data_IF_101325405672
#
_entry.id   IF_101325405672
#
_cell.length_a   1.000
_cell.length_b   1.000
_cell.length_c   1.000
_cell.angle_alpha   90.00
_cell.angle_beta   90.00
_cell.angle_gamma   90.00
#
_symmetry.space_group_name_H-M   'P 1'
#
loop_
_entity.id
_entity.type
_entity.pdbx_description
1 polymer ?
#
# COMPACT_ATOMS: atom_id res chain seq x y z
N UNK A 1 20.68 -3.48 0.06
CA UNK A 1 19.34 -2.98 -1.37
C UNK A 1 17.94 -2.93 -0.66
N UNK A 2 17.45 -2.01 -0.97
CA UNK A 2 16.12 -1.85 -1.09
C UNK A 2 15.14 -2.61 -2.07
N UNK A 3 13.73 -2.50 -1.60
CA UNK A 3 12.94 -3.07 -3.02
C UNK A 3 12.72 -1.92 -4.06
N UNK A 4 13.08 -0.87 -4.23
CA UNK A 4 12.92 0.23 -4.84
C UNK A 4 14.32 0.09 -5.95
N UNK A 5 15.22 -0.86 -5.44
CA UNK A 5 16.75 -1.00 -6.01
C UNK A 5 15.98 -2.48 -7.47
N UNK A 6 15.12 -3.21 -7.12
CA UNK A 6 14.80 -4.24 -7.99
C UNK A 6 13.37 -3.88 -9.05
N UNK A 7 13.04 -2.52 -9.13
CA UNK A 7 12.11 -1.83 -10.06
C UNK A 7 12.18 -2.51 -11.48
N UNK A 8 12.25 -3.46 -12.47
CA UNK A 8 12.14 -3.47 -13.74
C UNK A 8 11.94 -1.94 -14.40
N UNK A 9 12.65 -1.84 -15.40
CA UNK A 9 12.39 -0.84 -16.87
C UNK A 9 11.37 -0.37 -16.89
N UNK A 10 9.96 -1.55 -16.90
CA UNK A 10 9.18 -1.65 -17.23
C UNK A 10 8.16 -1.72 -16.11
N UNK A 11 6.97 -1.39 -16.32
CA UNK A 11 5.54 -1.66 -15.14
C UNK A 11 4.67 -3.41 -15.39
N UNK A 12 5.89 -4.04 -16.38
CA UNK A 12 4.91 -5.33 -16.71
C UNK A 12 4.81 -6.14 -15.95
N UNK A 13 3.76 -6.63 -15.98
CA UNK A 13 3.04 -7.73 -14.60
C UNK A 13 3.83 -8.56 -13.94
N UNK A 14 4.45 -9.19 -15.37
CA UNK A 14 5.23 -10.44 -15.07
C UNK A 14 6.77 -10.44 -14.53
N UNK A 15 7.12 -9.57 -14.91
CA UNK A 15 8.15 -8.66 -14.38
C UNK A 15 8.36 -8.26 -13.04
N UNK A 16 7.44 -7.83 -12.94
CA UNK A 16 6.70 -7.02 -11.93
C UNK A 16 7.16 -8.23 -10.48
N UNK A 17 5.76 -9.15 -10.49
CA UNK A 17 5.92 -10.35 -9.91
C UNK A 17 7.02 -11.15 -10.01
N UNK A 18 8.12 -11.49 -10.61
CA UNK A 18 8.84 -11.80 -10.29
C UNK A 18 9.76 -11.12 -9.65
N UNK A 19 10.57 -9.69 -10.15
CA UNK A 19 11.35 -9.29 -9.50
C UNK A 19 10.88 -9.38 -7.34
N UNK A 20 9.79 -8.84 -7.52
CA UNK A 20 8.82 -9.12 -6.06
C UNK A 20 9.47 -10.44 -5.74
N UNK A 21 8.96 -11.23 -6.16
CA UNK A 21 9.08 -12.78 -5.49
C UNK A 21 10.51 -13.20 -5.18
N UNK A 22 11.47 -12.92 -5.99
CA UNK A 22 12.93 -12.78 -5.84
C UNK A 22 13.52 -11.95 -4.85
N UNK A 23 12.97 -10.65 -4.76
CA UNK A 23 13.40 -9.86 -3.71
C UNK A 23 12.90 -10.50 -2.16
N UNK A 24 11.83 -11.10 -1.72
CA UNK A 24 11.57 -11.71 -1.05
C UNK A 24 11.84 -13.12 -0.51
N UNK A 25 12.47 -13.91 -1.67
CA UNK A 25 13.05 -15.38 -1.71
C UNK A 25 14.62 -15.00 -0.83
N UNK A 26 15.42 -13.83 -1.26
CA UNK A 26 16.69 -13.15 -0.90
C UNK A 26 16.35 -13.56 0.57
N UNK A 27 15.67 -12.80 0.84
CA UNK A 27 15.36 -12.87 2.31
C UNK A 27 15.32 -13.83 3.12
N UNK A 28 14.87 -15.15 2.57
CA UNK A 28 14.77 -16.75 2.99
C UNK A 28 12.72 -16.17 3.39
N UNK A 29 11.79 -15.34 2.94
CA UNK A 29 10.81 -15.73 2.63
C UNK A 29 10.02 -16.03 1.44
N UNK A 30 9.17 -16.83 1.74
CA UNK A 30 8.62 -17.79 0.66
C UNK A 30 6.79 -17.14 1.04
N UNK A 31 6.51 -16.40 0.03
CA UNK A 31 5.00 -16.32 -0.25
C UNK A 31 3.74 -16.77 -0.03
N UNK A 32 2.83 -16.36 1.00
CA UNK A 32 1.79 -17.57 1.04
C UNK A 32 0.80 -17.61 -0.29
N UNK A 33 0.28 -18.24 -0.65
CA UNK A 33 -0.78 -18.83 -1.92
C UNK A 33 -1.68 -17.66 -1.85
N UNK A 34 -1.79 -17.35 -1.14
CA UNK A 34 -3.10 -15.51 -0.90
C UNK A 34 -2.55 -14.55 -1.18
N UNK A 35 -0.99 -14.31 -1.02
CA UNK A 35 0.11 -13.55 -0.90
C UNK A 35 0.27 -13.12 -2.54
N UNK A 36 0.41 -14.69 -2.90
CA UNK A 36 0.92 -14.62 -4.54
C UNK A 36 -0.61 -14.60 -5.25
N UNK A 37 -1.89 -14.72 -4.85
CA UNK A 37 -2.72 -14.12 -5.56
C UNK A 37 -3.22 -12.64 -5.78
N UNK A 38 -2.78 -12.30 -4.57
CA UNK A 38 -2.77 -10.66 -3.92
C UNK A 38 -2.15 -10.12 -4.83
N UNK A 39 -0.64 -10.14 -5.02
CA UNK A 39 0.42 -9.65 -5.75
C UNK A 39 0.19 -9.82 -7.13
N UNK A 40 -0.23 -10.94 -8.27
CA UNK A 40 -0.53 -11.22 -9.56
C UNK A 40 -2.02 -10.25 -9.44
N UNK A 41 -3.06 -9.84 -9.07
CA UNK A 41 -4.20 -8.90 -9.15
C UNK A 41 -3.57 -7.56 -9.17
N UNK A 42 -2.81 -6.96 -7.85
CA UNK A 42 -1.98 -5.96 -7.70
C UNK A 42 -0.98 -5.76 -8.66
N UNK A 43 -0.19 -6.28 -9.38
CA UNK A 43 0.45 -6.07 -10.54
C UNK A 43 -0.44 -5.66 -11.85
N UNK A 44 -0.78 -6.25 -12.25
CA UNK A 44 -2.52 -6.40 -13.46
C UNK A 44 -2.91 -5.22 -13.07
N UNK A 45 -2.74 -4.36 -11.84
CA UNK A 45 -3.37 -2.94 -11.89
C UNK A 45 -4.70 -3.66 -11.21
N UNK A 46 -5.62 -4.23 -11.07
CA UNK A 46 -6.38 -4.54 -10.00
C UNK A 46 -6.60 -4.16 -8.45
N UNK A 47 -7.76 -3.80 -8.27
CA UNK A 47 -8.01 -3.62 -6.71
C UNK A 47 -8.51 -4.67 -6.07
N UNK A 48 -7.44 -4.93 -5.01
CA UNK A 48 -7.88 -5.68 -4.25
C UNK A 48 -8.24 -5.82 -2.57
N UNK A 49 -9.24 -6.45 -2.21
CA UNK A 49 -9.97 -6.58 -0.65
C UNK A 49 -9.00 -7.70 -0.18
N UNK A 50 -7.83 -8.02 0.83
CA UNK A 50 -7.51 -9.07 1.59
C UNK A 50 -8.22 -9.65 2.94
N UNK A 51 -8.90 -10.18 3.11
CA UNK A 51 -9.44 -10.65 4.18
C UNK A 51 -8.45 -11.72 4.83
N UNK A 52 -7.51 -11.64 5.80
CA UNK A 52 -7.07 -12.69 6.24
C UNK A 52 -6.85 -12.77 7.89
N UNK A 53 -6.57 -13.41 8.94
CA UNK A 53 -6.38 -12.84 9.90
C UNK A 53 -5.09 -12.13 10.32
N UNK A 54 -5.34 -11.41 11.36
CA UNK A 54 -3.61 -10.68 12.08
C UNK A 54 -2.74 -11.57 12.23
N UNK A 55 -1.34 -11.04 11.74
CA UNK A 55 -0.34 -11.99 12.40
C UNK A 55 0.12 -12.68 10.67
N UNK A 56 -1.00 -12.86 9.15
CA UNK A 56 -1.18 -13.83 8.46
C UNK A 56 -0.13 -12.62 7.31
N UNK A 57 0.85 -11.40 7.33
CA UNK A 57 1.59 -11.15 6.60
C UNK A 57 0.68 -9.63 5.44
N UNK A 58 -0.06 -9.50 5.71
CA UNK A 58 -0.72 -8.32 5.23
C UNK A 58 0.78 -7.27 4.52
N UNK A 59 1.21 -7.16 5.34
CA UNK A 59 2.20 -6.27 5.54
C UNK A 59 3.60 -6.32 4.06
N UNK A 60 3.25 -8.08 3.54
CA UNK A 60 3.80 -8.30 2.13
C UNK A 60 3.21 -7.90 1.36
N UNK A 61 1.58 -7.53 1.26
CA UNK A 61 0.75 -7.64 -0.06
C UNK A 61 0.70 -6.08 0.10
N UNK A 62 0.51 -5.10 1.31
CA UNK A 62 1.00 -3.58 1.06
C UNK A 62 2.43 -3.36 0.55
N UNK A 63 3.23 -4.08 0.76
CA UNK A 63 4.90 -4.29 0.19
C UNK A 63 4.50 -4.31 -1.30
N UNK A 64 3.89 -5.47 -2.01
CA UNK A 64 3.92 -5.26 -3.03
C UNK A 64 2.87 -4.44 -3.99
N UNK A 65 2.10 -3.59 -3.15
CA UNK A 65 1.01 -2.52 -3.74
C UNK A 65 2.28 -1.40 -4.13
N UNK A 66 2.49 -1.57 -3.04
CA UNK A 66 3.62 0.55 -3.04
C UNK A 66 4.22 0.23 -4.02
N UNK A 67 5.29 -1.17 -4.39
CA UNK A 67 6.00 -1.89 -5.34
C UNK A 67 5.97 -1.52 -6.75
N UNK A 68 4.57 -1.91 -7.04
CA UNK A 68 3.64 -1.86 -8.48
C UNK A 68 3.01 -0.68 -8.28
N UNK A 69 2.86 0.70 -7.36
CA UNK A 69 3.00 1.63 -7.79
C UNK A 69 3.71 2.56 -7.77
N UNK A 70 5.05 2.21 -7.76
CA UNK A 70 6.48 2.90 -8.24
C UNK A 70 6.72 2.67 -9.43
N UNK A 71 6.91 1.80 -9.73
CA UNK A 71 7.24 0.94 -11.15
C UNK A 71 6.33 1.66 -11.82
N UNK A 72 5.06 2.28 -11.87
CA UNK A 72 3.94 3.04 -12.47
C UNK A 72 4.22 4.45 -12.65
N UNK A 73 4.82 5.01 -12.18
CA UNK A 73 5.51 6.23 -11.50
C UNK A 73 4.07 6.89 -10.44
N UNK A 74 3.89 6.14 -10.01
CA UNK A 74 2.50 6.40 -8.90
C UNK A 74 3.23 7.09 -7.72
N UNK A 75 2.35 8.09 -6.93
CA UNK A 75 2.18 8.33 -5.83
C UNK A 75 1.15 7.38 -4.81
N UNK A 76 1.97 6.61 -3.98
CA UNK A 76 1.48 5.68 -3.05
C UNK A 76 1.20 6.13 -1.55
N UNK A 77 0.26 5.75 -1.10
CA UNK A 77 -0.12 5.64 0.10
C UNK A 77 -0.81 5.15 1.03
N UNK A 78 -0.04 4.73 2.41
CA UNK A 78 -0.69 3.71 3.27
C UNK A 78 -1.53 4.80 4.31
N UNK A 79 -2.61 4.14 4.60
CA UNK A 79 -3.37 5.04 5.75
C UNK A 79 -3.75 3.62 6.98
N UNK A 80 -3.54 4.28 8.03
CA UNK A 80 -4.10 3.63 9.42
C UNK A 80 -4.67 4.20 10.67
N UNK A 81 -5.75 3.65 10.93
CA UNK A 81 -6.72 4.62 12.09
C UNK A 81 -6.03 5.53 12.96
N UNK A 82 -4.38 4.94 13.83
CA UNK A 82 -4.04 5.92 14.82
C UNK A 82 -2.40 6.09 14.10
N UNK A 83 -2.48 7.16 14.80
CA UNK A 83 -0.90 7.97 14.34
C UNK A 83 0.11 6.70 15.24
N UNK A 84 -0.12 6.07 16.06
CA UNK A 84 0.97 5.21 16.28
C UNK A 84 1.22 3.88 15.64
N UNK A 85 0.36 3.51 14.36
CA UNK A 85 0.21 2.55 13.29
C UNK A 85 1.14 3.31 12.37
N UNK A 86 0.44 4.51 12.71
CA UNK A 86 1.35 4.87 10.87
C UNK A 86 2.59 5.37 11.17
N UNK A 87 3.19 5.82 12.13
CA UNK A 87 4.66 5.85 12.84
C UNK A 87 4.94 4.45 12.49
N UNK A 88 4.64 3.62 13.12
CA UNK A 88 5.40 1.81 13.27
C UNK A 88 5.57 1.77 11.43
N UNK A 89 4.40 1.71 10.65
CA UNK A 89 4.45 1.49 9.64
C UNK A 89 5.12 2.47 8.31
N UNK A 90 5.53 3.45 8.83
CA UNK A 90 6.43 4.54 8.23
C UNK A 90 8.22 3.85 8.72
N UNK A 91 8.28 3.39 10.12
CA UNK A 91 10.04 2.81 10.46
C UNK A 91 9.92 1.31 9.44
N UNK A 92 8.62 0.97 9.07
CA UNK A 92 8.66 -0.59 8.50
C UNK A 92 9.06 0.10 6.72
N UNK A 93 8.29 0.67 6.67
CA UNK A 93 8.68 0.87 4.95
C UNK A 93 10.02 1.79 4.54
N UNK A 94 10.02 2.40 5.43
CA UNK A 94 11.51 3.04 5.66
C UNK A 94 12.95 1.64 5.26
N UNK A 95 12.57 1.10 6.07
CA UNK A 95 13.86 -0.53 6.06
C UNK A 95 13.45 -1.03 4.56
N UNK A 96 11.99 -1.02 3.84
CA UNK A 96 11.78 -1.54 2.78
C UNK A 96 12.61 -0.92 1.35
N UNK A 97 12.12 0.84 1.65
CA UNK A 97 12.07 1.25 0.46
C UNK A 97 12.79 2.74 0.42
N UNK A 98 13.78 2.53 1.72
CA UNK A 98 14.82 3.80 2.14
C UNK A 98 14.17 4.65 2.55
N UNK A 99 14.93 5.41 3.51
CA UNK A 99 14.60 6.89 3.66
C UNK A 99 13.73 7.90 3.36
N UNK A 100 14.69 7.84 2.19
CA UNK A 100 14.45 8.47 1.28
C UNK A 100 13.23 9.13 0.20
N UNK A 101 12.94 7.46 0.54
CA UNK A 101 11.52 7.19 -0.94
C UNK A 101 10.27 7.04 -0.05
N UNK A 102 10.38 7.61 1.30
CA UNK A 102 8.86 7.36 2.42
C UNK A 102 8.71 8.53 3.24
N UNK A 103 7.78 8.96 2.94
CA UNK A 103 7.36 10.06 3.66
C UNK A 103 5.83 9.50 5.10
N UNK A 104 6.10 10.86 5.84
CA UNK A 104 4.64 10.58 6.76
C UNK A 104 3.89 11.62 7.14
N UNK A 105 2.84 11.78 7.18
CA UNK A 105 1.98 13.04 6.98
C UNK A 105 0.73 12.60 8.30
N UNK A 106 0.86 12.96 9.27
CA UNK A 106 -0.25 13.37 10.68
C UNK A 106 -0.30 14.93 10.77
N UNK A 107 -1.58 14.36 11.27
CA UNK A 107 -2.53 16.01 11.36
C UNK A 107 -1.52 16.83 12.04
N UNK A 108 -0.49 16.65 13.05
CA UNK A 108 0.03 17.41 13.61
C UNK A 108 2.21 17.57 13.15
N UNK A 109 2.22 16.70 12.59
CA UNK A 109 3.88 16.69 12.09
C UNK A 109 3.92 15.71 10.59
N UNK A 110 4.81 16.65 9.53
CA UNK A 110 5.00 15.80 8.46
C UNK A 110 6.37 15.46 7.93
N UNK A 111 6.78 14.47 7.70
CA UNK A 111 8.37 13.96 7.49
C UNK A 111 8.53 13.54 5.85
N UNK A 112 9.30 14.56 5.03
CA UNK A 112 9.38 13.88 3.66
C UNK A 112 7.81 14.22 2.73
N UNK A 113 7.42 15.14 2.86
CA UNK A 113 6.03 15.18 2.37
C UNK A 113 5.85 14.80 1.17
N UNK A 114 7.18 15.04 0.24
CA UNK A 114 6.85 14.98 -1.09
C UNK A 114 7.48 13.54 -1.48
N UNK A 115 7.67 12.33 -0.82
CA UNK A 115 8.13 11.21 -1.13
C UNK A 115 7.05 10.70 -2.06
N UNK A 116 7.35 9.43 -2.90
CA UNK A 116 6.25 8.04 -3.42
C UNK A 116 5.62 7.66 -2.41
N UNK A 117 5.90 7.95 -1.69
CA UNK A 117 5.23 6.42 -0.46
C UNK A 117 4.95 7.11 0.52
N UNK A 118 3.83 7.52 1.28
CA UNK A 118 3.33 8.21 2.48
C UNK A 118 2.33 7.77 3.35
N UNK A 119 2.91 7.30 4.78
CA UNK A 119 2.23 6.68 5.46
C UNK A 119 1.40 8.21 5.72
N UNK A 120 -0.17 7.85 5.88
CA UNK A 120 -0.39 8.79 6.56
C UNK A 120 -2.02 8.18 7.66
N UNK A 121 -2.74 9.34 8.41
CA UNK A 121 -4.05 8.91 9.05
C UNK A 121 -5.17 9.12 7.89
N UNK A 122 -6.59 8.09 8.00
CA UNK A 122 -7.12 8.25 6.90
C UNK A 122 -8.26 9.71 6.76
N UNK A 123 -8.19 10.60 7.87
CA UNK A 123 -8.61 12.21 7.84
C UNK A 123 -7.25 12.44 7.37
N UNK A 124 -6.41 12.69 7.44
CA UNK A 124 -5.24 13.48 6.46
C UNK A 124 -5.57 12.79 4.91
N UNK A 125 -5.35 11.65 4.40
CA UNK A 125 -5.82 11.51 3.14
C UNK A 125 -7.05 12.02 2.46
N UNK A 126 -8.21 12.22 3.87
CA UNK A 126 -9.56 12.22 3.17
C UNK A 126 -9.55 13.97 3.10
N UNK A 127 -8.85 14.59 3.88
CA UNK A 127 -8.29 16.62 3.96
C UNK A 127 -7.45 16.63 2.58
N UNK A 128 -6.25 15.86 2.23
CA UNK A 128 -6.05 16.28 0.86
C UNK A 128 -6.99 16.22 -0.58
N UNK A 129 -7.82 14.51 -0.21
CA UNK A 129 -8.55 14.58 -1.60
C UNK A 129 -9.66 15.44 -1.41
N UNK A 130 -10.41 15.61 -0.57
CA UNK A 130 -10.73 16.82 -0.30
C UNK A 130 -10.95 18.40 -0.73
N UNK A 131 -9.45 18.81 -0.55
CA UNK A 131 -8.99 20.09 -0.49
C UNK A 131 -8.18 20.01 -2.46
N UNK A 132 -7.54 19.18 -2.34
CA UNK A 132 -7.01 18.95 -4.32
C UNK A 132 -8.20 17.88 -4.94
N UNK A 133 -9.69 17.29 -5.00
CA UNK A 133 -10.21 17.19 -5.70
C UNK A 133 -9.52 16.24 -6.32
N UNK A 134 -9.94 16.47 -7.99
CA UNK A 134 -9.10 15.78 -8.99
C UNK A 134 -8.01 16.16 -9.32
N UNK A 135 -7.15 16.88 -8.75
CA UNK A 135 -6.03 17.46 -8.91
C UNK A 135 -4.98 16.60 -7.48
N UNK A 136 -5.84 16.33 -6.52
CA UNK A 136 -4.63 15.30 -5.72
C UNK A 136 -3.78 14.48 -6.07
N UNK A 137 -2.34 14.34 -5.92
CA UNK A 137 -1.69 13.33 -6.19
C UNK A 137 -1.49 12.25 -5.77
N UNK A 138 -2.86 11.31 -5.90
CA UNK A 138 -2.86 9.87 -5.19
C UNK A 138 -3.27 8.97 -5.96
N UNK A 139 -2.41 8.16 -6.79
CA UNK A 139 -2.52 7.20 -7.31
C UNK A 139 -2.90 5.44 -7.23
N UNK A 140 -2.28 5.37 -6.00
CA UNK A 140 -2.56 4.40 -5.20
C UNK A 140 -2.91 4.57 -3.56
N UNK A 141 -3.63 4.04 -3.26
CA UNK A 141 -3.88 3.51 -1.33
C UNK A 141 -3.90 2.45 -0.74
N UNK A 142 -3.40 2.08 0.08
CA UNK A 142 -3.55 0.82 1.03
C UNK A 142 -3.94 1.08 2.32
N UNK A 143 -5.56 0.87 2.35
CA UNK A 143 -5.75 1.69 3.29
C UNK A 143 -6.07 -0.16 4.59
N UNK A 144 -5.31 -0.10 5.38
CA UNK A 144 -5.17 -0.98 6.66
C UNK A 144 -6.49 -0.56 7.79
N UNK A 145 -6.89 -2.20 8.32
CA UNK A 145 -7.84 -1.83 9.54
C UNK A 145 -8.93 -1.28 9.21
N UNK A 146 -9.18 -1.89 7.81
CA UNK A 146 -10.90 -1.16 7.22
C UNK A 146 -11.88 -2.35 7.43
N UNK A 147 -12.52 -1.99 8.84
CA UNK A 147 -14.02 -3.33 9.03
C UNK A 147 -15.07 -2.44 8.62
N UNK A 148 -15.22 -1.60 7.73
CA UNK A 148 -16.49 -0.89 7.42
C UNK A 148 -16.94 -1.40 5.94
N UNK A 149 -17.32 -2.96 5.95
CA UNK A 149 -17.90 -3.09 4.48
C UNK A 149 -18.49 -4.28 5.10
N UNK A 150 -20.10 -3.70 6.19
CA UNK A 150 -21.35 -4.55 5.76
C UNK A 150 -22.04 -3.59 6.84
N UNK A 151 -22.64 -2.49 6.61
CA UNK A 151 -23.85 -2.55 7.42
C UNK A 151 -25.07 -2.17 6.33
N UNK A 152 -25.27 -3.02 5.70
CA UNK A 152 -26.14 -3.31 4.51
C UNK A 152 -26.53 -4.72 4.91
N UNK A 153 -27.45 -5.13 5.64
CA UNK A 153 -28.22 -6.50 5.64
C UNK A 153 -26.74 -7.66 5.72
N UNK A 154 -26.62 -7.82 7.73
CA UNK A 154 -26.39 -9.46 7.84
C UNK A 154 -25.01 -10.37 7.63
N UNK A 155 -24.04 -9.93 8.75
CA UNK A 155 -23.24 -11.25 9.08
C UNK A 155 -21.86 -10.65 9.82
N UNK A 156 -21.67 -11.22 11.13
CA UNK A 156 -20.54 -11.43 11.65
C UNK A 156 -19.76 -10.52 12.43
N UNK A 157 -18.82 -10.99 13.30
CA UNK A 157 -17.82 -9.74 13.72
C UNK A 157 -16.58 -9.99 13.62
N UNK A 158 -15.74 -8.93 13.02
CA UNK A 158 -14.67 -8.72 13.56
C UNK A 158 -13.06 -8.88 12.61
N UNK A 159 -12.89 -8.29 11.51
CA UNK A 159 -11.50 -8.86 11.32
C UNK A 159 -10.99 -7.72 10.15
N UNK A 160 -9.72 -6.96 10.35
CA UNK A 160 -9.10 -5.90 9.62
C UNK A 160 -8.66 -6.41 8.53
N UNK A 161 -9.31 -5.70 7.52
CA UNK A 161 -8.93 -5.28 6.48
C UNK A 161 -8.28 -4.65 5.71
N UNK A 162 -7.36 -5.06 4.40
CA UNK A 162 -6.29 -4.05 3.79
C UNK A 162 -7.17 -3.17 2.42
N UNK A 163 -7.70 -2.76 2.42
CA UNK A 163 -8.02 -1.89 0.67
C UNK A 163 -6.64 -1.04 -0.04
N UNK A 164 -7.43 -1.40 -1.26
CA UNK A 164 -6.34 -0.35 -2.04
C UNK A 164 -7.33 0.08 -3.38
N UNK A 165 -7.60 1.49 -3.15
CA UNK A 165 -8.36 2.24 -4.20
C UNK A 165 -7.18 3.15 -5.66
N UNK A 166 -7.52 3.28 -6.52
CA UNK A 166 -7.20 3.92 -7.43
C UNK A 166 -7.69 4.30 -8.19
N UNK A 167 -7.60 5.98 -8.74
CA UNK A 167 -8.15 6.43 -9.36
C UNK A 167 -8.27 5.98 -11.17
N UNK A 168 -9.37 6.00 -11.50
CA UNK A 168 -9.32 5.40 -12.73
C UNK A 168 -9.50 6.89 -13.64
N UNK A 169 -8.36 6.55 -14.94
CA UNK A 169 -8.12 7.68 -16.00
C UNK A 169 -9.07 7.47 -16.91
N UNK A 170 -10.33 8.10 -16.46
CA UNK A 170 -11.29 8.36 -17.60
C UNK A 170 -12.84 8.04 -17.19
N UNK A 171 -13.42 9.67 -17.11
CA UNK A 171 -14.36 10.27 -17.03
C UNK A 171 -13.67 12.25 -17.33
#
# INVERSE_FOLDING_TARGET
MTLIDQLPPTADPDALYEAFESWARERGLTLYSHQEEALIEVVSGANVIVSTPTGSGKSMIAAAAHFAALARDEVTFYTAPIKALVSEKFFELCKIFGTENVGMLTGDASVNADAPVICCTAEVLASIALRDGKDADVGQVVMDEFHFYAEGTAAGPGRSRCWSCRRRSSC
#
